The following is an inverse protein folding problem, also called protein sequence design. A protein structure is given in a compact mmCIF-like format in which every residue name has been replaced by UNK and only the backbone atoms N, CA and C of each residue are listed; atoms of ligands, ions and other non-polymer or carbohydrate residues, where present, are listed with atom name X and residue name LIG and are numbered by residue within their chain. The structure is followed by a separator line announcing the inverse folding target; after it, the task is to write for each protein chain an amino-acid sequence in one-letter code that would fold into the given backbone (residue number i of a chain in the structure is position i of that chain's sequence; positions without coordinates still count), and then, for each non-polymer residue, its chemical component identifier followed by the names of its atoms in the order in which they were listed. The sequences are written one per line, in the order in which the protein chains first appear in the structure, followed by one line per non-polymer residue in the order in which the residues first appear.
data_IF_339256310286
#
_entry.id   IF_339256310286
#
_cell.length_a   1.000
_cell.length_b   1.000
_cell.length_c   1.000
_cell.angle_alpha   90.00
_cell.angle_beta   90.00
_cell.angle_gamma   90.00
#
_symmetry.space_group_name_H-M   'P 1'
#
loop_
_entity.id
_entity.type
_entity.pdbx_description
1 polymer ?
#
# COMPACT_ATOMS: atom_id res chain seq x y z
N UNK A 1 -9.82 8.16 17.00
CA UNK A 1 -9.27 6.85 16.26
C UNK A 1 -7.69 6.84 16.71
N UNK A 2 -7.97 5.61 17.40
CA UNK A 2 -6.19 4.79 18.06
C UNK A 2 -4.66 4.66 16.71
N UNK A 3 -3.78 5.20 17.18
CA UNK A 3 -2.77 4.74 16.37
C UNK A 3 -2.77 3.53 15.58
N UNK A 4 -3.14 2.47 16.28
CA UNK A 4 -3.47 0.85 15.83
C UNK A 4 -4.60 1.05 14.64
N UNK A 5 -5.24 1.92 15.08
CA UNK A 5 -6.62 1.57 13.82
C UNK A 5 -6.41 2.60 12.92
N UNK A 6 -5.65 3.20 12.85
CA UNK A 6 -5.23 4.30 11.37
C UNK A 6 -4.02 3.45 10.72
N UNK A 7 -3.46 2.97 11.13
CA UNK A 7 -1.83 1.82 10.90
C UNK A 7 -3.02 0.39 10.36
N UNK A 8 -3.95 0.07 10.42
CA UNK A 8 -4.60 -1.40 10.29
C UNK A 8 -5.49 -0.86 9.14
N UNK A 9 -6.15 0.17 8.79
CA UNK A 9 -6.60 1.17 7.68
C UNK A 9 -5.99 1.30 6.67
N UNK A 10 -4.41 1.83 6.73
CA UNK A 10 -3.87 2.28 6.01
C UNK A 10 -3.34 1.08 5.01
N UNK A 11 -3.05 -0.42 5.92
CA UNK A 11 -2.84 -1.56 5.44
C UNK A 11 -3.83 -2.30 4.47
N UNK A 12 -5.09 -2.04 5.15
CA UNK A 12 -6.43 -2.70 4.53
C UNK A 12 -6.29 -1.90 3.18
N UNK A 13 -6.56 -0.55 3.07
CA UNK A 13 -6.42 0.21 1.83
C UNK A 13 -4.89 0.17 0.96
N UNK A 14 -4.14 -0.07 1.18
CA UNK A 14 -3.41 -0.42 0.48
C UNK A 14 -3.22 -1.78 0.05
N UNK A 15 -4.05 -2.84 0.92
CA UNK A 15 -3.87 -4.13 0.23
C UNK A 15 -5.12 -4.17 -0.98
N UNK A 16 -6.37 -3.52 -0.68
CA UNK A 16 -7.15 -3.69 -1.90
C UNK A 16 -7.04 -2.50 -3.12
N UNK A 17 -6.29 -1.14 -2.78
CA UNK A 17 -5.78 -1.17 -3.96
C UNK A 17 -4.72 -1.65 -4.76
N UNK A 18 -4.15 -2.68 -4.00
CA UNK A 18 -2.26 -3.43 -4.74
C UNK A 18 -3.57 -4.54 -5.30
N UNK A 19 -4.00 -5.35 -4.69
CA UNK A 19 -5.34 -6.23 -5.27
C UNK A 19 -6.24 -5.48 -6.45
N UNK A 20 -7.27 -4.62 -6.32
CA UNK A 20 -7.58 -4.22 -7.23
C UNK A 20 -6.81 -3.04 -9.01
N UNK A 21 -5.41 -3.09 -8.33
CA UNK A 21 -4.34 -2.86 -9.38
C UNK A 21 -4.12 -4.53 -10.22
N UNK A 22 -3.52 -5.10 -9.67
CA UNK A 22 -3.46 -6.69 -9.57
C UNK A 22 -4.29 -6.88 -11.20
N UNK A 23 -5.57 -6.93 -10.65
CA UNK A 23 -7.16 -7.74 -11.24
C UNK A 23 -7.61 -6.91 -12.24
N UNK A 24 -6.82 -5.35 -12.58
CA UNK A 24 -7.01 -4.76 -13.96
C UNK A 24 -5.46 -4.59 -15.00
N UNK A 25 -4.78 -5.37 -14.83
CA UNK A 25 -3.78 -5.25 -15.03
C UNK A 25 -3.71 -5.75 -16.14
N UNK A 26 -3.74 -5.72 -17.48
CA UNK A 26 -3.59 -6.69 -18.87
C UNK A 26 -2.13 -7.10 -19.28
N UNK A 27 -2.11 -8.89 -18.81
CA UNK A 27 -1.03 -9.10 -19.03
C UNK A 27 -0.49 -9.07 -20.53
N UNK A 28 -1.71 -8.47 -21.52
CA UNK A 28 -1.60 -9.02 -22.84
C UNK A 28 -0.97 -7.35 -23.30
N UNK A 29 -1.16 -6.63 -23.12
CA UNK A 29 -0.66 -5.16 -23.35
C UNK A 29 0.35 -4.67 -22.26
N UNK A 30 1.64 -5.03 -21.66
CA UNK A 30 2.57 -4.56 -20.97
C UNK A 30 2.33 -2.83 -20.97
N UNK A 31 2.23 -2.08 -22.19
CA UNK A 31 2.77 -0.77 -22.17
C UNK A 31 2.10 0.10 -21.39
N UNK A 32 2.32 1.28 -20.95
CA UNK A 32 2.33 1.87 -19.64
C UNK A 32 0.88 2.69 -20.61
N UNK A 33 1.13 3.15 -21.12
CA UNK A 33 -0.18 3.83 -22.27
C UNK A 33 -1.55 3.31 -21.71
N UNK A 34 -1.59 1.91 -22.45
CA UNK A 34 -2.78 1.02 -21.68
C UNK A 34 -3.24 0.60 -20.53
N UNK A 35 -1.81 0.52 -19.98
CA UNK A 35 -1.53 -0.01 -18.29
C UNK A 35 -1.69 1.16 -17.34
N UNK A 36 -2.20 2.19 -17.72
CA UNK A 36 -1.56 3.37 -16.96
C UNK A 36 -2.46 3.69 -15.30
N UNK A 37 -3.61 2.86 -15.87
CA UNK A 37 -4.70 3.02 -14.38
C UNK A 37 -4.34 2.68 -13.42
N UNK A 38 -3.23 0.78 -13.92
CA UNK A 38 -2.78 -0.42 -12.94
C UNK A 38 -1.53 0.39 -12.33
N UNK A 39 -0.93 0.62 -13.22
CA UNK A 39 0.59 1.27 -12.73
C UNK A 39 0.41 2.34 -11.36
N UNK A 40 -0.47 3.26 -11.91
CA UNK A 40 -0.89 4.54 -10.80
C UNK A 40 -1.24 3.89 -9.54
N UNK A 41 -2.56 2.78 -10.15
CA UNK A 41 -2.77 2.01 -8.40
C UNK A 41 -1.43 1.30 -7.28
N UNK A 42 -0.80 0.67 -8.51
CA UNK A 42 0.39 -0.28 -8.28
C UNK A 42 1.20 0.66 -7.25
N UNK A 43 1.44 1.66 -7.69
CA UNK A 43 2.43 3.10 -7.21
C UNK A 43 1.86 3.64 -5.95
N UNK A 44 0.47 3.94 -6.09
CA UNK A 44 -0.30 4.65 -4.93
C UNK A 44 -0.19 3.51 -3.44
N UNK A 45 -0.73 2.06 -4.16
CA UNK A 45 -0.85 1.43 -3.23
C UNK A 45 0.49 0.88 -2.28
N UNK A 46 1.53 0.32 -3.17
CA UNK A 46 3.09 0.69 -2.65
C UNK A 46 3.34 1.21 -1.46
N UNK A 47 3.26 2.88 -2.08
CA UNK A 47 3.53 4.33 -1.40
C UNK A 47 2.63 4.03 -0.02
N UNK A 48 1.66 3.62 0.31
CA UNK A 48 0.55 3.48 0.79
C UNK A 48 0.72 2.39 2.06
N UNK A 49 1.88 1.19 1.38
CA UNK A 49 2.03 0.21 2.22
C UNK A 49 3.29 0.57 2.67
N UNK A 50 4.51 1.22 2.11
CA UNK A 50 5.72 1.83 3.05
C UNK A 50 5.32 2.46 4.33
N UNK A 51 4.48 3.70 3.83
CA UNK A 51 3.83 4.44 4.89
C UNK A 51 3.42 3.60 6.56
N UNK A 52 2.67 2.26 6.22
CA UNK A 52 2.20 1.46 6.91
C UNK A 52 3.39 0.82 7.62
N UNK A 53 4.49 0.52 7.10
CA UNK A 53 5.46 -0.37 7.17
C UNK A 53 6.31 0.81 8.48
N UNK A 54 6.80 1.52 8.37
CA UNK A 54 6.99 2.64 8.60
C UNK A 54 6.63 2.96 9.63
N UNK A 55 5.59 2.75 10.25
CA UNK A 55 5.28 3.36 11.28
C UNK A 55 4.96 2.34 12.06
N UNK A 56 4.82 1.15 11.63
CA UNK A 56 4.77 -0.36 12.61
C UNK A 56 6.05 -0.27 13.44
N UNK A 57 7.24 -0.03 11.97
CA UNK A 57 8.61 -0.22 12.91
C UNK A 57 9.09 0.80 13.76
N UNK A 58 8.50 2.65 13.74
CA UNK A 58 8.53 3.71 14.45
C UNK A 58 8.26 3.12 15.98
N UNK A 59 6.90 2.48 15.98
CA UNK A 59 5.97 2.23 17.31
C UNK A 59 6.79 1.07 17.68
N UNK A 60 7.35 0.21 17.31
CA UNK A 60 7.92 -1.21 17.81
C UNK A 60 9.64 -0.40 18.25
N UNK A 61 10.06 -0.06 17.64
CA UNK A 61 11.04 1.03 18.17
C UNK A 61 11.15 1.29 19.91
N UNK A 62 10.20 2.37 19.17
CA UNK A 62 9.57 2.66 21.31
C UNK A 62 9.42 2.35 22.11
N UNK A 63 8.43 0.85 21.82
CA UNK A 63 8.11 0.20 22.78
C UNK A 63 9.40 -0.61 23.26
N UNK A 64 10.47 -0.76 23.00
CA UNK A 64 12.01 -1.47 22.80
C UNK A 64 13.00 -0.50 23.91
N UNK A 65 12.78 0.31 23.87
CA UNK A 65 13.64 1.64 24.35
C UNK A 65 12.96 2.09 25.66
N UNK A 66 11.67 1.85 25.63
CA UNK A 66 10.68 2.11 27.18
C UNK A 66 11.31 0.75 27.82
#
# INVERSE_FOLDING_TARGET
MNYSQKTQLLITLGIALFLMALLSFDLSDLSLEHNTKAYFKITVSTAILIIAILRIRKIKKEKIND
#
